data_IF_419858464796
#
_entry.id   IF_419858464796
#
_cell.length_a   1.000
_cell.length_b   1.000
_cell.length_c   1.000
_cell.angle_alpha   90.00
_cell.angle_beta   90.00
_cell.angle_gamma   90.00
#
_symmetry.space_group_name_H-M   'P 1'
#
loop_
_entity.id
_entity.type
_entity.pdbx_description
1 polymer ?
#
# COMPACT_ATOMS: atom_id res chain seq x y z
N UNK A 1 3.11 -20.86 19.36
CA UNK A 1 3.54 -19.29 19.19
C UNK A 1 3.08 -18.22 18.11
N UNK A 2 2.89 -17.26 18.72
CA UNK A 2 2.13 -16.20 17.69
C UNK A 2 2.49 -16.49 16.80
N UNK A 3 2.24 -15.99 15.26
CA UNK A 3 3.10 -15.82 13.71
C UNK A 3 2.73 -14.41 14.07
N UNK A 4 4.13 -13.83 13.82
CA UNK A 4 4.58 -12.57 13.63
C UNK A 4 4.31 -11.74 11.92
N UNK A 5 4.10 -10.70 11.82
CA UNK A 5 4.23 -10.38 10.14
C UNK A 5 5.18 -9.54 10.37
N UNK A 6 5.06 -9.35 9.16
CA UNK A 6 6.69 -8.43 8.59
C UNK A 6 6.68 -7.11 9.69
N UNK A 7 5.64 -6.32 10.24
CA UNK A 7 5.72 -5.52 11.17
C UNK A 7 6.11 -6.08 12.58
N UNK A 8 6.21 -7.10 12.77
CA UNK A 8 6.69 -7.65 14.08
C UNK A 8 5.85 -7.89 14.89
N UNK A 9 4.43 -7.51 14.34
CA UNK A 9 3.12 -7.37 15.22
C UNK A 9 2.50 -9.12 14.92
N UNK A 10 1.69 -9.34 16.31
CA UNK A 10 1.65 -10.79 16.52
C UNK A 10 0.12 -11.17 16.28
N UNK A 11 0.05 -11.81 15.49
CA UNK A 11 -1.76 -12.20 14.74
C UNK A 11 -2.22 -12.35 13.19
N UNK A 12 -0.33 -12.36 12.57
CA UNK A 12 -0.19 -12.64 11.24
C UNK A 12 -1.20 -13.87 9.98
N UNK A 13 -0.99 -14.73 11.12
CA UNK A 13 -1.63 -15.99 10.86
C UNK A 13 -3.35 -15.54 10.36
N UNK A 14 -3.90 -14.67 10.88
CA UNK A 14 -5.13 -14.74 11.11
C UNK A 14 -5.78 -13.72 9.35
N UNK A 15 -4.40 -12.58 9.49
CA UNK A 15 -4.35 -12.05 7.97
C UNK A 15 -4.53 -13.04 7.28
N UNK A 16 -3.16 -13.93 7.10
CA UNK A 16 -3.23 -15.08 5.76
C UNK A 16 -4.11 -16.20 6.25
N UNK A 17 -5.27 -16.71 7.05
CA UNK A 17 -5.94 -17.18 6.76
C UNK A 17 -7.09 -16.22 6.37
N UNK A 18 -7.30 -15.21 6.58
CA UNK A 18 -8.33 -14.34 5.74
C UNK A 18 -7.72 -14.23 4.07
N UNK A 19 -7.05 -14.04 3.68
CA UNK A 19 -6.53 -14.06 2.55
C UNK A 19 -6.66 -14.99 1.40
N UNK A 20 -6.02 -16.30 2.54
CA UNK A 20 -6.10 -17.47 1.39
C UNK A 20 -7.44 -17.53 1.19
N UNK A 21 -8.38 -17.68 2.08
CA UNK A 21 -10.02 -18.15 1.62
C UNK A 21 -10.86 -17.12 0.36
N UNK A 22 -9.98 -15.68 0.66
CA UNK A 22 -10.65 -14.92 -0.11
C UNK A 22 -9.89 -15.59 -1.94
N UNK A 23 -8.81 -15.71 -1.78
CA UNK A 23 -8.25 -15.76 -3.19
C UNK A 23 -8.13 -17.44 -3.38
N UNK A 24 -8.87 -18.67 -2.69
CA UNK A 24 -9.81 -19.40 -3.48
C UNK A 24 -11.29 -18.93 -3.88
N UNK A 25 -12.16 -18.29 -3.25
CA UNK A 25 -12.98 -18.12 -3.50
C UNK A 25 -12.85 -17.02 -4.84
N UNK A 26 -11.78 -16.62 -5.64
CA UNK A 26 -12.29 -15.85 -6.79
C UNK A 26 -12.34 -16.87 -7.99
N UNK A 27 -12.40 -18.90 -7.33
CA UNK A 27 -12.93 -19.21 -8.28
C UNK A 27 -13.87 -19.77 -8.33
N UNK A 28 -14.97 -19.47 -7.52
CA UNK A 28 -16.29 -19.39 -7.52
C UNK A 28 -17.34 -18.98 -8.15
N UNK A 29 -18.14 -18.96 -8.99
CA UNK A 29 -18.81 -17.99 -10.11
C UNK A 29 -19.84 -16.83 -8.91
N UNK A 30 -20.22 -17.81 -7.49
CA UNK A 30 -21.09 -16.56 -6.55
C UNK A 30 -20.33 -17.63 -5.41
N UNK A 31 -20.81 -16.45 -4.41
CA UNK A 31 -20.53 -16.75 -2.55
C UNK A 31 -21.88 -17.30 -2.23
N UNK A 32 -21.84 -18.58 -1.68
CA UNK A 32 -22.91 -19.13 -0.67
C UNK A 32 -23.08 -18.31 0.36
N UNK A 33 -24.25 -18.74 1.32
CA UNK A 33 -24.15 -17.93 2.26
C UNK A 33 -23.20 -18.56 3.92
N UNK A 34 -23.01 -19.97 3.40
CA UNK A 34 -21.79 -20.46 4.35
C UNK A 34 -20.35 -19.65 4.07
N UNK A 35 -20.43 -19.22 3.02
CA UNK A 35 -19.15 -18.55 2.43
C UNK A 35 -19.25 -17.57 3.13
N UNK A 36 -20.26 -16.99 2.77
CA UNK A 36 -19.86 -15.31 3.37
C UNK A 36 -20.28 -15.26 4.83
N UNK A 37 -20.37 -16.32 5.82
CA UNK A 37 -20.58 -16.58 7.27
C UNK A 37 -19.09 -16.54 6.99
N UNK A 38 -18.15 -17.77 6.68
CA UNK A 38 -17.05 -17.84 7.13
C UNK A 38 -16.22 -16.57 6.84
N UNK A 39 -16.43 -15.64 5.94
CA UNK A 39 -15.60 -14.64 5.70
C UNK A 39 -15.63 -13.68 6.63
N UNK A 40 -17.36 -13.18 7.50
CA UNK A 40 -17.93 -12.48 8.26
C UNK A 40 -16.73 -12.82 9.69
N UNK A 41 -16.65 -14.58 10.02
CA UNK A 41 -16.18 -14.70 11.28
C UNK A 41 -14.73 -14.67 11.30
N UNK A 42 -13.66 -14.86 9.46
CA UNK A 42 -12.38 -14.75 9.61
C UNK A 42 -11.99 -12.93 9.73
N UNK A 43 -13.04 -12.30 9.30
CA UNK A 43 -12.64 -10.74 9.49
C UNK A 43 -12.79 -10.34 10.87
N UNK A 44 -13.91 -11.03 11.49
CA UNK A 44 -13.83 -10.78 12.55
C UNK A 44 -13.16 -11.16 13.78
N UNK A 45 -12.42 -11.93 13.52
CA UNK A 45 -11.25 -12.11 14.62
C UNK A 45 -9.51 -11.68 14.20
N UNK A 46 -9.64 -10.85 12.81
CA UNK A 46 -8.75 -9.79 12.35
C UNK A 46 -8.61 -8.52 13.59
N UNK A 47 -7.36 -8.42 14.04
CA UNK A 47 -7.10 -7.37 14.86
C UNK A 47 -7.81 -5.96 14.60
N UNK A 48 -8.05 -5.00 15.93
CA UNK A 48 -8.31 -3.61 15.29
C UNK A 48 -7.52 -2.80 13.99
N UNK A 49 -6.15 -3.34 14.55
CA UNK A 49 -5.39 -2.47 13.11
C UNK A 49 -5.39 -2.97 11.64
N UNK A 50 -5.46 -4.29 11.88
CA UNK A 50 -5.17 -5.18 10.36
C UNK A 50 -7.23 -4.80 9.84
N UNK A 51 -8.00 -4.41 10.57
CA UNK A 51 -8.74 -3.56 10.25
C UNK A 51 -9.53 -1.95 9.56
N UNK A 52 -7.81 -1.57 10.01
CA UNK A 52 -8.13 -0.13 10.11
C UNK A 52 -7.83 0.38 8.33
N UNK A 53 -8.59 1.80 8.45
CA UNK A 53 -8.24 2.31 6.55
C UNK A 53 -7.29 2.34 6.36
N UNK A 54 -6.80 1.50 5.29
CA UNK A 54 -5.46 1.98 4.74
C UNK A 54 -5.40 3.71 3.96
N UNK A 55 -4.55 4.24 4.89
CA UNK A 55 -4.79 5.73 3.96
C UNK A 55 -3.71 5.49 3.15
N UNK A 56 -3.80 5.91 1.61
CA UNK A 56 -3.17 5.83 0.46
C UNK A 56 -2.97 6.87 0.62
N UNK A 57 -1.34 7.28 -0.14
CA UNK A 57 -0.83 8.99 0.16
C UNK A 57 -1.72 9.27 -1.32
N UNK A 58 -1.45 10.68 -1.12
CA UNK A 58 -2.45 11.02 -2.23
C UNK A 58 -1.85 11.23 -3.45
N UNK A 59 -2.62 10.47 -4.62
CA UNK A 59 -1.58 10.34 -5.78
C UNK A 59 -1.29 11.90 -6.59
N UNK A 60 -1.97 12.34 -6.06
CA UNK A 60 -1.65 14.46 -6.46
C UNK A 60 -0.68 15.11 -5.75
N UNK A 61 0.02 15.55 -6.25
CA UNK A 61 0.92 16.23 -5.60
C UNK A 61 0.56 17.70 -6.14
N UNK A 62 0.08 18.70 -5.34
CA UNK A 62 0.19 20.06 -5.91
C UNK A 62 0.93 20.74 -6.19
N UNK A 63 2.69 20.26 -6.19
CA UNK A 63 3.55 20.39 -5.86
C UNK A 63 4.34 19.43 -6.59
N UNK A 64 5.01 19.29 -7.33
CA UNK A 64 6.07 18.08 -7.51
C UNK A 64 7.43 18.43 -6.77
N UNK A 65 7.84 18.21 -5.54
CA UNK A 65 8.87 18.76 -4.48
C UNK A 65 10.75 18.10 -4.93
N UNK A 66 10.16 16.64 -5.88
CA UNK A 66 11.31 15.97 -5.97
C UNK A 66 11.14 15.19 -7.56
N UNK A 67 11.97 15.12 -8.57
CA UNK A 67 12.43 14.50 -9.66
C UNK A 67 13.31 14.80 -10.65
N UNK A 68 13.21 14.32 -11.77
CA UNK A 68 13.95 14.44 -13.51
C UNK A 68 14.00 15.81 -13.50
N UNK A 69 12.56 16.40 -13.71
CA UNK A 69 12.71 18.05 -14.06
C UNK A 69 12.55 18.65 -12.97
N UNK A 70 13.09 18.93 -11.75
CA UNK A 70 12.99 19.64 -10.60
C UNK A 70 14.79 19.44 -10.81
N UNK A 71 15.87 19.96 -11.49
CA UNK A 71 17.05 20.15 -11.25
C UNK A 71 16.97 21.20 -10.17
N UNK A 72 17.76 21.14 -9.00
CA UNK A 72 18.27 22.44 -8.26
C UNK A 72 18.82 23.56 -9.06
N UNK A 73 18.35 25.07 -9.01
CA UNK A 73 18.45 26.43 -9.36
C UNK A 73 19.99 26.35 -9.08
N UNK A 74 20.84 25.80 -9.76
CA UNK A 74 21.79 25.68 -9.62
C UNK A 74 22.25 27.25 -10.42
N UNK A 75 23.36 28.00 -9.62
CA UNK A 75 23.70 29.22 -10.97
C UNK A 75 24.01 29.00 -12.52
N UNK A 76 23.04 29.14 -12.91
CA UNK A 76 23.28 29.46 -14.72
C UNK A 76 24.35 30.20 -15.18
N UNK A 77 25.51 29.48 -15.20
CA UNK A 77 26.72 30.12 -15.64
C UNK A 77 26.48 29.81 -17.40
N UNK A 78 25.99 30.17 -17.93
CA UNK A 78 25.73 30.04 -19.87
C UNK A 78 27.19 30.29 -19.96
N UNK A 79 27.46 29.10 -20.38
CA UNK A 79 29.15 29.22 -21.25
C UNK A 79 29.17 30.39 -22.89
N UNK A 80 30.15 31.02 -22.76
CA UNK A 80 30.03 31.64 -24.05
C UNK A 80 29.92 33.47 -24.01
N UNK A 81 29.91 33.90 -22.53
CA UNK A 81 29.43 35.28 -21.98
C UNK A 81 31.27 35.88 -22.78
N UNK A 82 32.22 35.14 -22.80
CA UNK A 82 33.38 35.68 -22.95
C UNK A 82 33.87 35.84 -24.22
N UNK A 83 33.11 35.83 -25.38
CA UNK A 83 33.04 36.45 -26.61
C UNK A 83 33.30 37.54 -27.10
N UNK A 84 32.93 38.41 -26.32
CA UNK A 84 32.49 39.76 -26.49
C UNK A 84 33.72 41.13 -25.69
N UNK A 85 34.85 41.01 -26.61
CA UNK A 85 36.11 41.92 -26.72
C UNK A 85 35.80 42.58 -27.68
#
# INVERSE_FOLDING_TARGET
APVLGPDGVAGWDKVQNLAGYLVDLRQAPYLDEQQVREIIRLWSALAAGDKARIQYQPRHQAKLTQGRFKAPKGTRVTPGVESVK
#
